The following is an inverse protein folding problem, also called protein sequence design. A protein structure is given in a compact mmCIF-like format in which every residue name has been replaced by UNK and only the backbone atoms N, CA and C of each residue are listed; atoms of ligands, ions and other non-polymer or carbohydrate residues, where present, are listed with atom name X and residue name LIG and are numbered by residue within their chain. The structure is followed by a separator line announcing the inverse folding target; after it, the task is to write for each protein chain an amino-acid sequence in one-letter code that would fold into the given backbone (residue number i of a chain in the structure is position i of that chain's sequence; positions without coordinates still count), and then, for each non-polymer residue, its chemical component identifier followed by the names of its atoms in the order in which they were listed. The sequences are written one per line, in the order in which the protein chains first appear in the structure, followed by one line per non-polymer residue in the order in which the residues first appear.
data_IF_737840821019
#
_entry.id   IF_737840821019
#
_cell.length_a   1.000
_cell.length_b   1.000
_cell.length_c   1.000
_cell.angle_alpha   90.00
_cell.angle_beta   90.00
_cell.angle_gamma   90.00
#
_symmetry.space_group_name_H-M   'P 1'
#
loop_
_entity.id
_entity.type
_entity.pdbx_description
1 polymer ?
#
# COMPACT_ATOMS: atom_id res chain seq x y z
N UNK A 1 22.32 34.63 31.63
CA UNK A 1 21.58 33.61 32.58
C UNK A 1 22.16 32.56 31.79
N UNK A 2 23.14 31.52 32.38
CA UNK A 2 24.45 30.46 32.29
C UNK A 2 23.05 29.31 31.72
N UNK A 3 22.91 28.95 30.96
CA UNK A 3 22.17 27.51 30.35
C UNK A 3 22.85 26.40 31.21
N UNK A 4 22.04 26.16 31.81
CA UNK A 4 22.81 24.85 32.90
C UNK A 4 22.93 23.52 31.91
N UNK A 5 23.77 23.12 30.98
CA UNK A 5 24.23 22.02 30.15
C UNK A 5 23.67 20.61 30.94
N UNK A 6 22.80 20.10 29.93
CA UNK A 6 22.42 18.92 30.49
C UNK A 6 23.02 17.46 30.08
N UNK A 7 23.89 16.98 31.14
CA UNK A 7 24.52 15.84 31.35
C UNK A 7 23.88 14.70 31.10
N UNK A 8 24.28 13.99 30.12
CA UNK A 8 23.21 12.69 29.86
C UNK A 8 23.84 11.75 30.89
N UNK A 9 23.03 10.93 31.13
CA UNK A 9 22.99 9.44 31.71
C UNK A 9 23.67 8.56 31.12
N UNK A 10 24.58 8.03 31.56
CA UNK A 10 25.74 6.73 31.04
C UNK A 10 25.26 5.26 30.81
N UNK A 11 23.84 5.46 29.71
CA UNK A 11 23.05 4.78 28.82
C UNK A 11 21.98 4.98 28.13
N UNK A 12 21.79 6.35 27.83
CA UNK A 12 21.29 6.93 26.91
C UNK A 12 21.15 6.38 25.66
N UNK A 13 19.68 6.04 25.14
CA UNK A 13 19.61 5.94 24.15
C UNK A 13 19.97 6.77 22.88
N UNK A 14 20.19 8.37 23.15
CA UNK A 14 20.62 9.20 22.17
C UNK A 14 22.22 9.39 22.12
N UNK A 15 22.88 8.39 23.12
CA UNK A 15 24.50 8.91 22.79
C UNK A 15 24.98 8.46 21.14
N UNK A 16 23.98 8.02 20.44
CA UNK A 16 24.37 8.10 19.34
C UNK A 16 24.15 9.48 18.28
N UNK A 17 23.75 10.47 18.92
CA UNK A 17 23.72 12.15 18.77
C UNK A 17 25.25 12.92 18.98
N UNK A 18 25.24 12.40 19.85
CA UNK A 18 26.35 13.23 20.38
C UNK A 18 27.66 12.85 19.28
N UNK A 19 27.75 14.07 18.66
CA UNK A 19 28.96 13.48 17.23
C UNK A 19 30.42 14.57 17.74
N UNK A 20 30.60 14.98 18.81
CA UNK A 20 31.68 15.48 19.10
C UNK A 20 31.95 14.59 20.34
N UNK A 21 31.76 13.90 21.29
CA UNK A 21 31.60 13.28 22.16
C UNK A 21 32.08 13.52 22.99
N UNK A 22 31.43 15.17 23.74
CA UNK A 22 31.44 16.43 24.75
C UNK A 22 30.66 15.46 26.01
N UNK A 23 29.48 14.36 25.71
CA UNK A 23 28.62 14.20 26.40
C UNK A 23 26.92 15.34 26.56
N UNK A 24 27.38 16.33 25.42
CA UNK A 24 26.00 17.20 25.75
C UNK A 24 25.53 17.31 24.81
N UNK A 25 24.45 16.93 24.14
CA UNK A 25 23.81 16.91 23.10
C UNK A 25 23.23 18.53 23.04
N UNK A 26 23.50 18.70 21.70
CA UNK A 26 24.00 20.60 21.51
C UNK A 26 22.06 20.92 20.85
N UNK A 27 21.59 21.68 20.79
CA UNK A 27 20.22 21.83 20.01
C UNK A 27 20.82 21.84 18.65
N UNK A 28 21.90 21.84 18.17
CA UNK A 28 22.10 21.79 16.62
C UNK A 28 22.57 20.25 16.37
N UNK A 29 22.92 19.49 17.24
CA UNK A 29 23.08 18.35 17.12
C UNK A 29 21.83 17.49 16.89
N UNK A 30 20.92 17.87 17.72
CA UNK A 30 19.30 17.29 17.49
C UNK A 30 18.56 17.66 16.82
N UNK A 31 18.78 18.84 15.71
CA UNK A 31 18.08 19.38 14.69
C UNK A 31 18.87 18.43 13.25
N UNK A 32 20.07 18.31 13.73
CA UNK A 32 20.32 17.19 12.58
C UNK A 32 20.41 16.05 12.24
N UNK A 33 20.25 15.62 13.48
CA UNK A 33 19.31 13.94 13.65
C UNK A 33 17.91 14.00 13.21
N UNK A 34 17.61 15.06 13.80
CA UNK A 34 15.79 15.04 13.17
C UNK A 34 15.63 15.09 11.44
N UNK A 35 16.56 16.02 10.99
CA UNK A 35 16.35 16.41 9.61
C UNK A 35 16.67 14.83 9.00
N UNK A 36 17.85 14.23 9.25
CA UNK A 36 18.24 13.01 9.09
C UNK A 36 16.80 11.64 9.69
N UNK A 37 16.54 11.67 10.56
CA UNK A 37 15.35 11.04 10.33
C UNK A 37 14.19 11.41 9.33
N UNK A 38 14.03 12.27 9.50
CA UNK A 38 13.08 13.10 8.57
C UNK A 38 13.02 12.56 7.10
N UNK A 39 14.53 12.56 6.68
CA UNK A 39 15.00 12.35 5.29
C UNK A 39 14.83 10.95 4.95
N UNK A 40 15.30 10.12 6.25
CA UNK A 40 15.35 8.61 5.86
C UNK A 40 13.62 8.34 5.70
N UNK A 41 12.73 8.48 6.78
CA UNK A 41 11.43 8.34 6.80
C UNK A 41 11.16 8.81 5.57
N UNK A 42 10.94 9.85 4.59
CA UNK A 42 10.35 10.18 3.89
C UNK A 42 10.99 9.52 2.36
N UNK A 43 12.34 8.67 2.29
CA UNK A 43 12.88 7.84 1.55
C UNK A 43 12.44 6.56 1.35
N UNK A 44 12.04 6.32 2.73
CA UNK A 44 11.41 4.73 2.93
C UNK A 44 9.46 4.73 2.70
N UNK A 45 9.32 6.00 2.64
CA UNK A 45 7.88 6.46 2.19
C UNK A 45 7.76 6.24 0.72
N UNK A 46 8.78 6.64 0.06
CA UNK A 46 8.98 6.51 -1.39
C UNK A 46 9.18 5.58 -1.92
N UNK A 47 9.91 4.40 -1.73
CA UNK A 47 10.44 3.77 -1.71
C UNK A 47 9.27 2.57 -1.38
N UNK A 48 8.41 2.66 -0.65
CA UNK A 48 7.50 1.93 -0.23
C UNK A 48 6.34 2.12 -1.42
N UNK A 49 5.67 3.34 -1.55
CA UNK A 49 5.35 3.87 -2.99
C UNK A 49 5.43 3.27 -4.05
N UNK A 50 6.63 3.29 -4.60
CA UNK A 50 7.36 2.37 -5.74
C UNK A 50 6.72 1.04 -5.49
N UNK A 51 7.03 0.24 -4.43
CA UNK A 51 7.49 -1.40 -4.03
C UNK A 51 5.22 -1.02 -4.57
N UNK A 52 4.23 -0.68 -3.75
CA UNK A 52 2.88 -0.73 -4.22
C UNK A 52 2.40 -0.64 -5.26
N UNK A 53 3.27 0.37 -6.33
CA UNK A 53 2.70 0.65 -7.74
C UNK A 53 3.23 -0.38 -8.53
N UNK A 54 4.07 -1.52 -8.47
CA UNK A 54 4.32 -2.60 -9.05
C UNK A 54 4.03 -3.93 -8.56
N UNK A 55 3.40 -3.93 -7.41
CA UNK A 55 2.54 -4.92 -6.54
C UNK A 55 1.45 -4.92 -7.42
N UNK A 56 0.31 -3.57 -7.75
CA UNK A 56 -0.64 -3.03 -8.21
C UNK A 56 -0.29 -3.90 -9.77
N UNK A 57 0.46 -3.41 -10.20
CA UNK A 57 1.12 -3.65 -11.76
C UNK A 57 0.47 -5.41 -12.06
N UNK A 58 1.82 -6.10 -10.96
CA UNK A 58 1.57 -7.35 -11.38
C UNK A 58 0.12 -7.91 -10.81
N UNK A 59 -0.30 -7.45 -9.88
CA UNK A 59 -1.77 -8.07 -9.26
C UNK A 59 -2.98 -7.34 -11.14
N UNK A 60 -2.70 -6.58 -11.33
CA UNK A 60 -3.34 -6.28 -12.71
C UNK A 60 -2.85 -7.68 -13.78
N UNK A 61 -1.74 -7.55 -14.26
CA UNK A 61 -1.44 -8.47 -15.33
C UNK A 61 -1.65 -9.76 -14.32
N UNK A 62 -2.01 -10.42 -13.34
CA UNK A 62 -2.54 -11.92 -13.18
C UNK A 62 -4.18 -11.87 -13.04
N UNK A 63 -4.84 -10.55 -13.14
CA UNK A 63 -6.04 -10.42 -13.22
C UNK A 63 -6.58 -10.16 -14.70
N UNK A 64 -5.93 -9.49 -15.30
CA UNK A 64 -6.20 -9.65 -17.01
C UNK A 64 -5.84 -11.37 -17.76
N UNK A 65 -5.07 -11.79 -17.12
CA UNK A 65 -4.36 -13.17 -17.48
C UNK A 65 -6.14 -14.57 -17.14
N UNK A 66 -6.55 -14.01 -15.76
CA UNK A 66 -7.83 -14.53 -15.35
C UNK A 66 -8.49 -14.72 -15.84
N UNK A 67 -9.33 -13.32 -16.71
CA UNK A 67 -10.37 -12.75 -17.13
C UNK A 67 -10.27 -13.51 -18.36
N UNK A 68 -9.08 -13.59 -19.05
CA UNK A 68 -9.22 -14.18 -20.75
C UNK A 68 -9.01 -15.72 -20.36
N UNK A 69 -9.18 -16.05 -19.63
CA UNK A 69 -8.91 -17.65 -19.04
C UNK A 69 -10.22 -18.14 -19.25
N UNK A 70 -11.07 -17.72 -19.07
CA UNK A 70 -12.92 -17.87 -19.55
C UNK A 70 -13.40 -18.13 -20.62
N UNK A 71 -12.88 -16.92 -21.58
CA UNK A 71 -13.37 -16.90 -23.24
C UNK A 71 -11.69 -17.80 -23.68
N UNK A 72 -10.86 -18.12 -23.51
CA UNK A 72 -10.29 -19.02 -23.70
C UNK A 72 -10.54 -20.68 -23.70
N UNK A 73 -11.19 -20.74 -22.49
CA UNK A 73 -11.85 -22.34 -22.67
C UNK A 73 -12.75 -22.66 -23.18
N UNK A 74 -13.52 -21.71 -23.62
CA UNK A 74 -14.93 -21.34 -24.29
C UNK A 74 -14.24 -21.43 -25.82
N UNK A 75 -13.56 -21.21 -26.17
CA UNK A 75 -12.80 -21.52 -27.36
C UNK A 75 -12.42 -22.79 -27.93
N UNK A 76 -11.39 -22.94 -26.78
CA UNK A 76 -10.76 -24.40 -26.88
C UNK A 76 -11.95 -25.72 -26.60
N UNK A 77 -13.01 -25.69 -26.12
CA UNK A 77 -14.18 -26.50 -25.48
C UNK A 77 -15.21 -26.45 -27.12
N UNK A 78 -14.88 -25.52 -27.92
CA UNK A 78 -15.71 -25.33 -29.14
C UNK A 78 -14.82 -25.99 -30.17
N UNK A 79 -13.43 -26.02 -30.51
CA UNK A 79 -12.19 -26.37 -31.07
C UNK A 79 -12.21 -28.39 -30.42
N UNK A 80 -12.52 -28.59 -30.06
CA UNK A 80 -12.34 -30.04 -29.23
C UNK A 80 -13.77 -30.48 -29.93
N UNK A 81 -14.93 -29.68 -30.23
CA UNK A 81 -16.29 -30.55 -30.37
C UNK A 81 -16.94 -30.66 -29.40
N UNK A 82 -16.66 -29.76 -28.27
CA UNK A 82 -17.68 -30.38 -26.65
C UNK A 82 -18.75 -29.10 -27.14
N UNK A 83 -19.76 -28.80 -28.09
CA UNK A 83 -20.23 -27.37 -28.83
C UNK A 83 -21.59 -27.81 -27.01
N UNK A 84 -21.99 -28.49 -26.58
CA UNK A 84 -22.70 -28.30 -25.34
C UNK A 84 -21.80 -27.58 -24.20
N UNK A 85 -20.96 -28.19 -24.23
CA UNK A 85 -20.59 -27.28 -22.79
C UNK A 85 -20.30 -25.86 -23.41
N UNK A 86 -19.76 -25.66 -24.44
CA UNK A 86 -19.40 -24.24 -25.07
C UNK A 86 -20.51 -23.24 -24.90
N UNK A 87 -21.97 -23.75 -24.97
CA UNK A 87 -23.59 -23.47 -25.18
C UNK A 87 -24.00 -23.17 -23.71
N UNK A 88 -23.44 -23.98 -23.00
CA UNK A 88 -24.04 -23.63 -21.46
C UNK A 88 -23.13 -22.95 -20.52
N UNK A 89 -21.47 -23.23 -20.89
CA UNK A 89 -21.20 -21.99 -20.09
C UNK A 89 -21.38 -20.69 -21.20
N UNK A 90 -21.56 -20.54 -22.06
CA UNK A 90 -21.95 -19.02 -22.55
C UNK A 90 -23.01 -18.55 -22.35
N UNK A 91 -24.28 -19.62 -22.17
CA UNK A 91 -25.49 -18.97 -21.71
C UNK A 91 -25.59 -18.31 -20.31
N UNK A 92 -24.66 -19.45 -19.45
CA UNK A 92 -24.03 -18.70 -17.98
C UNK A 92 -23.63 -17.17 -17.89
N UNK A 93 -23.05 -16.97 -18.88
CA UNK A 93 -21.74 -15.73 -18.66
C UNK A 93 -22.51 -14.27 -18.12
N UNK A 94 -24.01 -14.29 -18.43
CA UNK A 94 -24.33 -12.70 -18.11
C UNK A 94 -24.72 -12.83 -16.48
N UNK A 95 -24.92 -14.24 -16.16
CA UNK A 95 -25.67 -14.22 -14.83
C UNK A 95 -24.53 -14.02 -14.36
N UNK A 96 -23.08 -14.46 -14.51
CA UNK A 96 -21.71 -14.02 -13.65
C UNK A 96 -21.35 -12.99 -13.65
N UNK A 97 -21.52 -12.48 -14.44
CA UNK A 97 -21.06 -11.24 -14.94
C UNK A 97 -21.86 -10.26 -13.70
N UNK A 98 -22.97 -9.78 -14.01
CA UNK A 98 -23.78 -9.09 -13.34
C UNK A 98 -23.48 -9.46 -11.47
N UNK A 99 -23.90 -10.90 -11.31
CA UNK A 99 -23.12 -11.15 -9.48
C UNK A 99 -21.54 -11.02 -8.99
N UNK A 100 -21.14 -10.68 -10.35
CA UNK A 100 -19.46 -10.38 -9.84
C UNK A 100 -19.12 -8.94 -9.98
N UNK A 101 -20.13 -8.12 -11.10
CA UNK A 101 -20.56 -6.65 -10.89
C UNK A 101 -21.00 -6.40 -9.60
N UNK A 102 -22.13 -7.10 -8.99
CA UNK A 102 -22.73 -6.93 -7.76
C UNK A 102 -22.09 -6.83 -6.57
N UNK A 103 -20.78 -8.38 -6.39
CA UNK A 103 -20.35 -8.20 -5.38
C UNK A 103 -18.90 -7.01 -5.35
N UNK A 104 -18.10 -6.54 -6.78
CA UNK A 104 -17.51 -5.41 -6.92
C UNK A 104 -17.87 -4.22 -6.41
N UNK A 105 -19.25 -3.66 -6.28
CA UNK A 105 -20.02 -2.54 -6.35
C UNK A 105 -20.05 -2.76 -5.13
N UNK A 106 -20.67 -3.93 -4.11
CA UNK A 106 -20.60 -3.62 -2.56
C UNK A 106 -19.28 -3.49 -2.16
N UNK A 107 -18.82 -3.98 -2.06
CA UNK A 107 -16.90 -3.98 -1.48
C UNK A 107 -16.35 -2.30 -1.88
N UNK A 108 -16.32 -1.94 -3.08
CA UNK A 108 -15.53 -0.66 -3.24
C UNK A 108 -17.05 0.24 -2.36
N UNK A 109 -17.97 0.04 -2.67
CA UNK A 109 -19.19 1.09 -2.39
C UNK A 109 -18.90 0.82 -0.52
N UNK A 110 -18.60 -0.37 0.01
CA UNK A 110 -18.25 -0.30 1.48
C UNK A 110 -17.12 0.70 1.72
N UNK A 111 -16.26 0.27 1.03
CA UNK A 111 -14.82 1.41 1.30
C UNK A 111 -14.85 2.56 1.13
N UNK A 112 -15.76 2.85 0.06
CA UNK A 112 -15.93 4.46 0.05
C UNK A 112 -16.72 5.40 1.22
N UNK A 113 -17.60 4.33 2.09
CA UNK A 113 -18.14 4.86 3.05
C UNK A 113 -17.54 5.19 4.14
N UNK A 114 -16.66 4.14 4.14
CA UNK A 114 -15.62 3.57 5.63
C UNK A 114 -14.59 5.03 5.35
N UNK A 115 -14.25 5.35 4.61
CA UNK A 115 -12.99 6.33 3.79
C UNK A 115 -13.69 8.03 4.08
N UNK A 116 -14.79 7.84 3.82
CA UNK A 116 -15.53 9.36 4.29
C UNK A 116 -16.01 9.35 5.50
N UNK A 117 -15.65 8.59 6.41
CA UNK A 117 -15.60 8.38 8.23
C UNK A 117 -14.62 9.12 9.19
N UNK A 118 -13.48 9.29 7.86
CA UNK A 118 -12.41 9.60 8.89
C UNK A 118 -12.12 10.97 9.43
N UNK A 119 -12.57 11.66 10.83
CA UNK A 119 -12.73 12.28 11.16
C UNK A 119 -11.18 13.72 10.60
N UNK A 120 -11.84 14.56 9.66
CA UNK A 120 -11.12 15.62 9.67
C UNK A 120 -10.42 16.17 10.73
N UNK A 121 -9.25 16.03 10.85
CA UNK A 121 -8.39 16.67 11.69
C UNK A 121 -8.54 18.19 11.94
N UNK A 122 -9.57 18.57 12.66
CA UNK A 122 -9.52 20.24 12.55
C UNK A 122 -8.05 20.93 13.43
N UNK A 123 -7.68 21.53 11.97
CA UNK A 123 -6.63 22.45 11.99
C UNK A 123 -7.57 23.66 12.94
N UNK A 124 -7.21 23.61 14.06
CA UNK A 124 -7.04 24.98 14.86
C UNK A 124 -5.94 25.34 15.30
#
# INVERSE_FOLDING_TARGET
MAKKAKVMEADSIYAHLDTDGDGIITDEEMSRAKEIAEWEHKKKMQENEDAKEDQIRSMAWFALWGMLLYPVLILLTSILGVDSAAKIVGDIAPTYFVAIAGLVAAFFGAQAYSKGKSPKEDKK
#
